data_IF_491659666394
#
_entry.id   IF_491659666394
#
_cell.length_a   1.000
_cell.length_b   1.000
_cell.length_c   1.000
_cell.angle_alpha   90.00
_cell.angle_beta   90.00
_cell.angle_gamma   90.00
#
_symmetry.space_group_name_H-M   'P 1'
#
loop_
_entity.id
_entity.type
_entity.pdbx_description
1 polymer ?
#
# COMPACT_ATOMS: atom_id res chain seq x y z
N UNK A 1 -37.70 -20.04 18.17
CA UNK A 1 -36.93 -20.50 17.48
C UNK A 1 -36.27 -21.09 16.73
N UNK A 2 -37.08 -22.00 16.09
CA UNK A 2 -36.85 -23.31 15.46
C UNK A 2 -35.43 -23.86 15.28
N UNK A 3 -35.46 -24.73 15.95
CA UNK A 3 -33.47 -25.20 16.34
C UNK A 3 -32.89 -26.17 15.00
N UNK A 4 -32.83 -25.16 14.24
CA UNK A 4 -33.42 -26.32 12.62
C UNK A 4 -31.88 -26.79 11.88
N UNK A 5 -30.73 -26.09 12.68
CA UNK A 5 -30.06 -26.44 11.58
C UNK A 5 -28.28 -27.61 12.66
N UNK A 6 -29.07 -27.84 14.05
CA UNK A 6 -28.62 -28.91 14.54
C UNK A 6 -27.88 -29.87 13.89
N UNK A 7 -28.55 -30.55 12.56
CA UNK A 7 -27.74 -31.38 11.66
C UNK A 7 -27.10 -31.04 10.43
N UNK A 8 -26.70 -30.06 10.96
CA UNK A 8 -26.19 -28.98 9.37
C UNK A 8 -24.65 -29.50 9.81
N UNK A 9 -23.81 -29.19 8.46
CA UNK A 9 -22.42 -28.92 8.83
C UNK A 9 -21.97 -27.81 9.81
N UNK A 10 -21.01 -27.82 10.33
CA UNK A 10 -19.73 -27.13 10.78
C UNK A 10 -20.26 -25.49 9.74
N UNK A 11 -19.03 -25.70 8.36
CA UNK A 11 -19.21 -24.86 7.89
C UNK A 11 -20.53 -23.82 7.32
N UNK A 12 -21.42 -24.84 7.13
CA UNK A 12 -23.06 -24.32 6.65
C UNK A 12 -23.91 -23.88 7.39
N UNK A 13 -23.28 -23.95 8.90
CA UNK A 13 -24.30 -23.44 9.82
C UNK A 13 -23.30 -21.86 10.26
N UNK A 14 -22.06 -21.56 9.75
CA UNK A 14 -21.17 -19.89 9.54
C UNK A 14 -21.67 -19.49 8.40
N UNK A 15 -22.10 -20.21 7.58
CA UNK A 15 -22.16 -19.51 5.96
C UNK A 15 -24.18 -18.96 6.38
N UNK A 16 -24.41 -19.75 7.28
CA UNK A 16 -25.64 -19.88 7.17
C UNK A 16 -26.11 -18.12 8.54
N UNK A 17 -25.10 -18.40 9.31
CA UNK A 17 -24.84 -17.16 10.42
C UNK A 17 -24.15 -15.60 9.96
N UNK A 18 -23.74 -16.16 8.72
CA UNK A 18 -23.32 -14.41 7.85
C UNK A 18 -24.24 -14.53 6.65
N UNK A 19 -25.11 -15.58 6.14
CA UNK A 19 -26.00 -15.01 4.95
C UNK A 19 -27.51 -13.92 5.52
N UNK A 20 -27.72 -14.44 7.24
CA UNK A 20 -28.86 -13.84 7.73
C UNK A 20 -28.24 -12.57 8.20
N UNK A 21 -27.25 -11.80 8.09
CA UNK A 21 -26.54 -10.82 8.38
C UNK A 21 -26.93 -9.40 7.25
N UNK A 22 -27.70 -8.62 7.51
CA UNK A 22 -28.26 -7.73 6.96
C UNK A 22 -26.68 -6.04 6.19
N UNK A 23 -25.80 -6.45 7.40
CA UNK A 23 -24.90 -5.12 7.77
C UNK A 23 -25.39 -3.58 8.07
N UNK A 24 -26.98 -3.83 8.06
CA UNK A 24 -27.41 -2.32 9.28
C UNK A 24 -27.51 -2.56 10.43
N UNK A 25 -27.63 -1.52 11.51
CA UNK A 25 -27.30 -1.15 12.82
C UNK A 25 -28.41 -1.83 13.48
N UNK A 26 -30.02 -1.15 12.86
CA UNK A 26 -30.96 -0.78 13.62
C UNK A 26 -31.71 -2.84 13.24
N UNK A 27 -31.59 -3.11 12.47
CA UNK A 27 -31.62 -4.42 12.14
C UNK A 27 -30.94 -5.81 11.70
N UNK A 28 -30.24 -5.79 12.34
CA UNK A 28 -28.59 -6.72 11.64
C UNK A 28 -28.85 -8.11 11.63
N UNK A 29 -29.80 -8.47 11.58
CA UNK A 29 -30.56 -9.91 11.03
C UNK A 29 -31.96 -9.99 10.42
N UNK A 30 -32.08 -11.01 9.29
CA UNK A 30 -32.97 -10.96 8.89
C UNK A 30 -32.88 -12.22 8.21
N UNK A 31 -34.25 -12.86 8.67
CA UNK A 31 -33.43 -14.36 8.41
C UNK A 31 -34.67 -14.98 7.17
N UNK A 32 -35.75 -14.06 6.66
CA UNK A 32 -36.30 -14.13 5.66
C UNK A 32 -35.11 -14.42 4.20
N UNK A 33 -34.31 -13.77 4.66
CA UNK A 33 -32.84 -13.69 3.73
C UNK A 33 -32.58 -15.39 3.39
N UNK A 34 -32.49 -15.96 4.22
CA UNK A 34 -31.70 -17.27 4.10
C UNK A 34 -33.27 -18.59 4.53
N UNK A 35 -34.61 -18.38 4.32
CA UNK A 35 -35.74 -19.32 4.52
C UNK A 35 -35.17 -20.29 3.38
N UNK A 36 -35.11 -19.99 2.80
CA UNK A 36 -34.58 -21.16 1.21
C UNK A 36 -33.43 -21.92 1.72
N UNK A 37 -32.58 -22.12 2.43
CA UNK A 37 -31.49 -22.50 2.43
C UNK A 37 -32.04 -23.79 3.80
N UNK A 38 -32.79 -23.42 4.62
CA UNK A 38 -33.19 -24.40 5.58
C UNK A 38 -34.25 -25.53 4.71
N UNK A 39 -34.77 -25.43 4.02
CA UNK A 39 -35.63 -26.56 2.54
C UNK A 39 -34.69 -27.10 1.90
N UNK A 40 -33.23 -26.67 1.82
CA UNK A 40 -32.04 -27.39 1.31
C UNK A 40 -31.55 -28.42 2.17
N UNK A 41 -31.15 -28.20 3.56
CA UNK A 41 -30.83 -29.42 3.95
C UNK A 41 -31.58 -30.52 4.71
N UNK A 42 -32.87 -30.26 4.76
CA UNK A 42 -33.60 -31.18 4.14
C UNK A 42 -34.26 -32.43 3.49
N UNK A 43 -33.61 -31.46 2.27
CA UNK A 43 -34.45 -32.46 0.93
C UNK A 43 -32.99 -33.44 0.59
N UNK A 44 -31.83 -33.57 1.53
CA UNK A 44 -30.70 -34.61 1.08
C UNK A 44 -31.46 -36.11 1.38
N UNK A 45 -32.58 -36.30 2.18
CA UNK A 45 -33.03 -37.36 2.25
C UNK A 45 -33.84 -37.73 0.93
N UNK A 46 -34.31 -37.59 -0.45
CA UNK A 46 -35.50 -38.26 -1.02
C UNK A 46 -34.70 -37.33 -2.28
N UNK A 47 -33.58 -38.10 -2.89
CA UNK A 47 -33.00 -38.28 -4.16
C UNK A 47 -34.02 -38.52 -5.03
N UNK A 48 -34.03 -37.91 -6.21
CA UNK A 48 -34.30 -38.48 -7.65
C UNK A 48 -36.02 -37.75 -8.45
N UNK A 49 -36.86 -37.52 -8.00
CA UNK A 49 -37.75 -36.90 -8.49
C UNK A 49 -37.74 -35.14 -8.14
N UNK A 50 -37.04 -34.77 -7.66
CA UNK A 50 -37.09 -33.15 -7.28
C UNK A 50 -36.41 -32.28 -8.08
N UNK A 51 -35.54 -32.87 -8.43
CA UNK A 51 -34.61 -32.07 -9.56
C UNK A 51 -34.90 -31.51 -10.91
N UNK A 52 -36.13 -31.50 -11.08
CA UNK A 52 -36.71 -30.91 -12.37
C UNK A 52 -37.96 -29.95 -12.15
N UNK A 53 -38.28 -29.83 -10.17
CA UNK A 53 -39.09 -28.58 -10.29
C UNK A 53 -38.56 -27.47 -9.36
N UNK A 54 -37.14 -28.01 -9.04
CA UNK A 54 -36.56 -27.07 -8.28
C UNK A 54 -36.00 -26.29 -9.15
N UNK A 55 -36.11 -25.62 -10.09
CA UNK A 55 -35.79 -24.21 -10.58
C UNK A 55 -36.38 -23.26 -9.60
N UNK A 56 -36.20 -23.39 -8.35
CA UNK A 56 -37.02 -23.07 -6.88
C UNK A 56 -35.79 -21.88 -6.72
N UNK A 57 -36.06 -20.25 -7.52
CA UNK A 57 -35.54 -18.99 -6.60
C UNK A 57 -34.27 -19.36 -5.70
N UNK A 58 -32.98 -19.57 -5.87
CA UNK A 58 -31.81 -19.72 -5.16
C UNK A 58 -32.53 -18.37 -4.31
N UNK A 59 -31.94 -18.13 -2.74
CA UNK A 59 -32.11 -17.31 -1.90
C UNK A 59 -32.12 -16.06 -2.49
N UNK A 60 -32.81 -15.07 -1.88
CA UNK A 60 -32.80 -13.78 -2.30
C UNK A 60 -31.17 -12.46 -1.63
N UNK A 61 -30.10 -13.58 -1.46
CA UNK A 61 -28.80 -12.92 -0.86
C UNK A 61 -27.86 -14.08 -1.16
N UNK A 62 -26.92 -13.87 -1.87
CA UNK A 62 -25.75 -14.37 -2.23
C UNK A 62 -24.36 -13.36 -1.11
N UNK A 63 -23.44 -14.15 -0.45
CA UNK A 63 -22.82 -14.00 -0.09
C UNK A 63 -21.28 -13.21 -1.09
N UNK A 64 -21.42 -14.21 -2.36
CA UNK A 64 -20.29 -13.28 -3.03
C UNK A 64 -21.10 -13.30 -4.45
N UNK A 65 -21.36 -12.40 -5.37
CA UNK A 65 -22.07 -12.16 -6.60
C UNK A 65 -21.68 -12.88 -7.77
N UNK A 66 -21.97 -13.32 -8.90
CA UNK A 66 -21.72 -13.73 -9.90
C UNK A 66 -20.77 -12.73 -10.64
N UNK A 67 -20.13 -11.74 -10.37
CA UNK A 67 -19.02 -11.05 -10.39
C UNK A 67 -17.90 -11.08 -9.69
N UNK A 68 -18.01 -12.02 -9.05
CA UNK A 68 -17.15 -12.11 -7.56
C UNK A 68 -17.23 -10.95 -6.88
N UNK A 69 -17.69 -10.35 -6.42
CA UNK A 69 -17.51 -8.87 -5.52
C UNK A 69 -18.55 -9.43 -4.63
N UNK A 70 -17.79 -9.28 -3.12
CA UNK A 70 -18.70 -9.65 -2.03
C UNK A 70 -19.41 -8.63 -1.82
N UNK A 71 -20.61 -9.11 -0.96
CA UNK A 71 -21.83 -8.08 -0.57
C UNK A 71 -21.35 -6.69 0.04
N UNK A 72 -21.51 -5.35 -0.48
CA UNK A 72 -20.72 -4.33 0.23
C UNK A 72 -21.64 -4.17 2.00
N UNK A 73 -22.78 -4.80 2.03
CA UNK A 73 -23.89 -3.91 3.04
C UNK A 73 -23.08 -4.23 4.26
N UNK A 74 -22.77 -5.83 4.25
CA UNK A 74 -22.09 -6.88 5.62
C UNK A 74 -20.74 -6.88 5.25
N UNK A 75 -19.95 -6.73 4.68
CA UNK A 75 -18.85 -6.75 4.11
C UNK A 75 -17.64 -6.61 5.60
N UNK A 76 -17.70 -5.58 6.20
CA UNK A 76 -17.21 -6.12 7.40
C UNK A 76 -17.52 -7.24 8.72
N UNK A 77 -18.53 -7.22 8.58
CA UNK A 77 -18.87 -8.62 9.22
C UNK A 77 -18.46 -9.87 8.45
N UNK A 78 -18.19 -10.00 7.79
CA UNK A 78 -17.93 -10.77 6.70
C UNK A 78 -15.98 -11.27 7.25
N UNK A 79 -15.57 -9.89 7.21
CA UNK A 79 -14.17 -9.77 7.31
C UNK A 79 -14.09 -10.02 8.47
N UNK A 80 -14.70 -9.65 9.99
CA UNK A 80 -14.30 -10.01 11.15
C UNK A 80 -14.34 -11.26 11.38
N UNK A 81 -15.28 -12.30 10.59
CA UNK A 81 -15.63 -13.34 10.77
C UNK A 81 -14.53 -14.28 10.21
N UNK A 82 -14.11 -13.89 9.10
CA UNK A 82 -12.51 -14.21 8.38
C UNK A 82 -11.56 -14.27 9.20
N UNK A 83 -11.34 -13.01 9.86
CA UNK A 83 -10.15 -13.13 10.09
C UNK A 83 -9.83 -14.16 11.63
N UNK A 84 -11.36 -14.28 12.77
CA UNK A 84 -11.52 -14.89 13.58
C UNK A 84 -11.53 -16.13 13.36
N UNK A 85 -12.00 -17.11 11.91
CA UNK A 85 -12.33 -18.13 11.91
C UNK A 85 -11.31 -19.29 10.93
N UNK A 86 -10.39 -17.97 10.16
CA UNK A 86 -9.48 -18.95 9.56
C UNK A 86 -8.11 -17.90 9.47
N UNK A 87 -7.66 -18.56 11.06
CA UNK A 87 -6.10 -17.69 11.28
C UNK A 87 -5.26 -18.22 10.35
N UNK A 88 -5.46 -18.78 10.12
CA UNK A 88 -4.26 -20.23 8.87
C UNK A 88 -4.35 -18.88 7.35
N UNK A 89 -5.15 -19.35 6.66
CA UNK A 89 -5.56 -17.74 5.70
C UNK A 89 -4.94 -16.61 6.13
N UNK A 90 -5.23 -15.99 7.19
CA UNK A 90 -5.40 -14.91 7.32
C UNK A 90 -3.80 -14.38 8.09
N UNK A 91 -3.28 -15.60 8.42
CA UNK A 91 -1.40 -15.52 8.64
C UNK A 91 -0.88 -15.80 7.47
N UNK A 92 -1.20 -16.89 6.46
CA UNK A 92 -0.36 -17.44 5.07
C UNK A 92 -0.88 -16.07 4.14
N UNK A 93 -2.27 -15.22 4.22
CA UNK A 93 -2.03 -13.54 3.43
C UNK A 93 -0.71 -12.15 4.18
N UNK A 94 -0.74 -12.13 5.28
CA UNK A 94 0.58 -11.78 5.55
C UNK A 94 -0.41 -10.09 5.74
N UNK A 95 -1.60 -10.00 5.48
CA UNK A 95 -2.19 -8.94 5.52
C UNK A 95 -2.66 -8.27 6.62
N UNK A 96 -1.30 -7.55 7.44
CA UNK A 96 -1.97 -6.79 8.94
C UNK A 96 -2.97 -5.62 8.75
N UNK A 97 -4.28 -6.39 9.10
CA UNK A 97 -5.11 -4.90 9.05
C UNK A 97 -5.54 -4.06 10.15
N UNK A 98 -5.44 -3.02 10.62
CA UNK A 98 -5.62 -2.00 11.18
C UNK A 98 -6.23 -1.46 11.10
N UNK A 99 -7.33 -0.87 12.33
CA UNK A 99 -7.53 -1.37 13.82
C UNK A 99 -7.84 -3.00 13.51
N UNK A 100 -7.24 -3.49 14.93
CA UNK A 100 -7.72 -5.25 14.65
C UNK A 100 -9.00 -5.45 14.88
N UNK A 101 -9.62 -5.92 14.19
CA UNK A 101 -11.03 -7.31 14.43
C UNK A 101 -11.57 -7.46 15.75
N UNK A 102 -12.46 -7.14 16.19
CA UNK A 102 -12.81 -7.76 17.61
C UNK A 102 -12.79 -9.42 17.14
N UNK A 103 -12.29 -9.90 17.88
CA UNK A 103 -12.61 -11.20 17.87
C UNK A 103 -13.95 -11.96 18.02
N UNK A 104 -14.27 -12.93 16.57
CA UNK A 104 -15.72 -13.71 17.20
C UNK A 104 -15.07 -15.26 16.52
N UNK A 105 -15.31 -16.09 17.86
CA UNK A 105 -15.00 -17.52 17.46
C UNK A 105 -16.13 -17.85 16.93
N UNK A 106 -16.55 -18.23 16.19
CA UNK A 106 -17.93 -19.76 15.57
C UNK A 106 -17.80 -20.50 16.41
N UNK A 107 -18.67 -20.77 17.12
CA UNK A 107 -19.23 -21.94 17.60
C UNK A 107 -20.38 -22.74 17.12
N UNK A 108 -20.78 -23.93 16.38
CA UNK A 108 -22.01 -24.48 16.37
C UNK A 108 -22.97 -24.61 17.43
N UNK A 109 -21.93 -25.19 18.98
CA UNK A 109 -23.38 -25.93 19.55
C UNK A 109 -23.48 -23.92 20.40
N UNK A 110 -23.10 -22.88 20.05
CA UNK A 110 -23.34 -21.92 20.82
C UNK A 110 -25.10 -21.07 20.36
N UNK A 111 -25.56 -21.77 21.37
CA UNK A 111 -27.65 -21.09 21.20
C UNK A 111 -27.63 -19.68 22.23
N UNK A 112 -26.98 -19.29 23.07
CA UNK A 112 -26.82 -18.10 23.67
C UNK A 112 -27.64 -17.40 22.42
N UNK A 113 -28.58 -16.44 22.96
CA UNK A 113 -29.11 -15.19 22.53
C UNK A 113 -28.65 -13.97 22.25
N UNK A 114 -27.20 -13.96 22.97
CA UNK A 114 -26.51 -12.77 22.46
C UNK A 114 -25.73 -12.53 21.40
N UNK A 115 -25.14 -13.92 21.61
CA UNK A 115 -23.85 -14.49 20.58
C UNK A 115 -23.79 -15.34 19.54
N UNK A 116 -24.98 -16.23 19.35
CA UNK A 116 -25.11 -17.18 18.19
C UNK A 116 -25.55 -16.42 17.17
N UNK A 117 -25.87 -15.41 17.16
CA UNK A 117 -25.59 -14.42 15.42
C UNK A 117 -25.74 -12.87 15.50
N UNK A 118 -24.73 -12.74 16.96
CA UNK A 118 -24.50 -11.29 16.54
C UNK A 118 -22.81 -11.06 16.87
N UNK A 119 -22.87 -10.83 15.66
CA UNK A 119 -21.11 -10.66 14.92
C UNK A 119 -20.70 -9.03 15.87
N UNK A 120 -19.38 -8.98 16.15
CA UNK A 120 -19.11 -7.69 17.09
C UNK A 120 -18.77 -6.62 15.63
N UNK A 121 -19.52 -5.22 15.90
CA UNK A 121 -19.27 -4.15 15.18
C UNK A 121 -17.88 -3.96 15.00
N UNK A 122 -17.34 -3.53 13.33
CA UNK A 122 -15.71 -3.67 14.00
C UNK A 122 -15.73 -2.08 13.02
N UNK A 123 -15.05 -1.71 12.96
CA UNK A 123 -14.31 -0.29 12.53
C UNK A 123 -13.94 -0.36 11.20
N UNK A 124 -13.86 0.83 10.07
CA UNK A 124 -13.41 0.59 9.18
C UNK A 124 -11.88 0.34 8.85
N UNK A 125 -11.32 -0.10 7.79
CA UNK A 125 -10.12 -0.16 7.33
C UNK A 125 -8.97 0.54 7.36
N UNK A 126 -8.08 0.91 8.33
CA UNK A 126 -7.63 2.59 7.95
C UNK A 126 -5.85 1.82 7.32
N UNK A 127 -5.66 0.44 7.61
CA UNK A 127 -4.66 -0.28 6.68
C UNK A 127 -4.46 -0.93 6.92
N UNK A 128 -4.20 -1.72 5.37
CA UNK A 128 -3.85 -3.02 4.96
C UNK A 128 -3.06 -3.05 4.12
N UNK A 129 -1.86 -4.22 4.01
CA UNK A 129 -0.79 -4.67 3.42
C UNK A 129 -0.83 -5.75 2.29
N UNK A 130 -0.18 -5.39 1.20
CA UNK A 130 0.06 -6.72 0.16
C UNK A 130 1.33 -7.19 0.16
N UNK A 131 1.84 -7.92 0.65
CA UNK A 131 2.87 -8.97 0.49
C UNK A 131 3.33 -8.96 -0.29
N UNK A 132 4.67 -8.33 -1.36
CA UNK A 132 5.87 -8.26 -2.96
C UNK A 132 6.91 -8.65 -2.87
N UNK A 133 7.48 -9.58 -3.49
CA UNK A 133 9.05 -9.64 -3.43
C UNK A 133 9.69 -9.41 -5.00
N UNK A 134 10.42 -8.58 -4.86
CA UNK A 134 10.85 -8.40 -6.05
C UNK A 134 12.07 -8.54 -6.18
N UNK A 135 12.78 -9.09 -7.72
CA UNK A 135 13.79 -10.14 -7.95
C UNK A 135 14.39 -9.32 -8.80
N UNK A 136 15.68 -10.10 -9.10
CA UNK A 136 17.15 -9.76 -10.08
C UNK A 136 17.46 -8.29 -9.39
N UNK A 137 17.05 -7.37 -9.48
CA UNK A 137 17.46 -5.90 -8.55
C UNK A 137 18.91 -6.49 -8.32
N UNK A 138 20.09 -6.03 -9.29
CA UNK A 138 21.53 -5.66 -8.93
C UNK A 138 22.13 -4.05 -9.22
N UNK A 139 21.72 -3.31 -9.96
CA UNK A 139 22.63 -2.10 -9.91
C UNK A 139 21.69 -1.10 -9.78
N UNK A 140 21.94 -0.13 -9.04
CA UNK A 140 21.10 1.38 -8.96
C UNK A 140 20.15 1.73 -9.56
N UNK A 141 20.47 1.58 -11.17
CA UNK A 141 19.49 1.92 -11.90
C UNK A 141 18.03 0.80 -11.86
N UNK A 142 18.17 -0.14 -11.46
CA UNK A 142 17.21 -0.84 -11.56
C UNK A 142 16.19 -0.77 -10.55
N UNK A 143 16.95 -0.51 -9.24
CA UNK A 143 16.19 0.18 -7.85
C UNK A 143 15.57 1.24 -8.29
N UNK A 144 16.04 2.16 -8.71
CA UNK A 144 15.60 3.25 -8.99
C UNK A 144 14.10 3.39 -10.06
N UNK A 145 14.36 2.55 -11.39
CA UNK A 145 13.51 2.06 -12.09
C UNK A 145 12.09 1.36 -11.72
N UNK A 146 12.31 0.26 -10.54
CA UNK A 146 11.27 -0.42 -9.86
C UNK A 146 10.45 0.65 -9.10
N UNK A 147 11.18 1.61 -8.31
CA UNK A 147 10.49 2.55 -7.54
C UNK A 147 9.81 3.59 -8.20
N UNK A 148 10.18 3.80 -8.97
CA UNK A 148 9.82 4.67 -10.09
C UNK A 148 8.44 4.37 -10.88
N UNK A 149 8.66 2.89 -10.95
CA UNK A 149 6.95 2.12 -11.62
C UNK A 149 5.58 1.70 -10.74
N UNK A 150 6.81 1.50 -9.71
CA UNK A 150 5.75 1.08 -8.17
C UNK A 150 4.67 2.07 -8.08
N UNK A 151 5.94 3.23 -7.68
CA UNK A 151 4.98 4.76 -7.68
C UNK A 151 3.87 5.46 -8.25
N UNK A 152 4.37 4.66 -9.95
CA UNK A 152 3.44 5.60 -10.89
C UNK A 152 1.78 4.59 -10.70
N UNK A 153 2.11 3.30 -10.45
CA UNK A 153 0.81 2.25 -9.94
C UNK A 153 0.08 3.04 -9.24
N UNK A 154 0.80 3.02 -8.14
CA UNK A 154 -0.02 3.45 -6.30
C UNK A 154 -0.65 4.62 -6.76
N UNK A 155 0.18 5.77 -7.62
CA UNK A 155 -0.21 6.88 -7.61
C UNK A 155 -1.61 7.30 -8.59
N UNK A 156 -1.50 5.97 -9.61
CA UNK A 156 -2.63 6.37 -10.31
C UNK A 156 -3.79 5.69 -9.84
N UNK A 157 -4.12 4.32 -8.85
CA UNK A 157 -5.04 3.84 -8.21
C UNK A 157 -5.37 4.59 -6.86
N UNK A 158 -4.37 5.49 -6.36
CA UNK A 158 -4.85 6.59 -5.35
C UNK A 158 -5.40 7.74 -5.77
N UNK A 159 -5.40 8.38 -7.67
CA UNK A 159 -6.34 9.14 -8.21
C UNK A 159 -7.51 8.86 -8.14
N UNK A 160 -7.87 7.60 -8.14
CA UNK A 160 -9.09 7.00 -8.18
C UNK A 160 -9.93 6.76 -7.24
N UNK A 161 -8.98 7.33 -5.69
CA UNK A 161 -9.44 6.98 -4.24
C UNK A 161 -8.93 5.96 -3.85
N UNK A 162 -8.46 5.22 -4.06
CA UNK A 162 -7.88 3.96 -3.24
C UNK A 162 -6.13 4.63 -2.69
N UNK A 163 -5.93 4.93 -2.06
CA UNK A 163 -4.44 5.87 -1.36
C UNK A 163 -3.57 5.03 -1.12
N UNK A 164 -2.67 4.82 -1.77
CA UNK A 164 -1.95 3.61 -1.59
C UNK A 164 -0.43 3.72 -1.64
N UNK A 165 0.39 3.11 -0.95
CA UNK A 165 1.90 3.55 -1.00
C UNK A 165 2.77 2.46 -0.70
N UNK A 166 3.86 2.55 -1.61
CA UNK A 166 5.33 1.44 -1.29
C UNK A 166 5.53 0.90 0.13
N UNK A 167 6.12 0.34 0.69
CA UNK A 167 6.91 0.36 1.64
C UNK A 167 8.30 -1.35 1.36
N UNK A 168 9.27 -0.28 1.71
CA UNK A 168 10.36 -1.78 1.67
C UNK A 168 11.53 -0.96 1.88
N UNK A 169 12.97 -1.90 1.91
CA UNK A 169 14.01 -1.41 2.54
C UNK A 169 14.95 -0.95 0.92
N UNK A 170 14.01 -1.36 -0.34
CA UNK A 170 14.57 -0.46 -1.50
C UNK A 170 13.80 0.89 -1.63
N UNK A 171 12.76 1.02 -0.90
CA UNK A 171 12.05 2.13 -1.20
C UNK A 171 12.37 3.26 -0.48
N UNK A 172 13.21 3.04 1.05
CA UNK A 172 13.78 3.67 2.20
C UNK A 172 15.05 4.04 1.67
N UNK A 173 15.88 3.51 1.38
CA UNK A 173 17.34 3.83 0.72
C UNK A 173 17.73 4.27 -0.22
N UNK A 174 17.01 3.53 -1.38
CA UNK A 174 17.25 3.97 -2.68
C UNK A 174 16.13 5.07 -3.45
N UNK A 175 15.54 5.58 -2.81
CA UNK A 175 14.86 7.05 -2.84
C UNK A 175 15.43 7.64 -3.32
N UNK A 176 16.37 8.32 -2.76
CA UNK A 176 17.24 9.24 -2.80
C UNK A 176 18.02 9.43 -4.00
N UNK A 177 18.33 8.41 -5.06
CA UNK A 177 19.25 8.11 -6.00
C UNK A 177 17.90 8.85 -7.43
N UNK A 178 16.64 8.97 -7.13
CA UNK A 178 16.08 9.02 -8.10
C UNK A 178 15.97 10.80 -8.57
N UNK A 179 15.71 11.66 -7.34
CA UNK A 179 16.18 13.21 -7.64
C UNK A 179 17.88 13.41 -7.69
N UNK A 180 18.65 12.79 -7.15
CA UNK A 180 19.74 13.25 -6.67
C UNK A 180 21.07 13.94 -8.14
N UNK A 181 20.37 13.32 -9.06
CA UNK A 181 21.13 14.65 -10.46
C UNK A 181 20.67 15.64 -10.36
N UNK A 182 19.07 15.68 -10.06
CA UNK A 182 18.60 16.99 -10.40
C UNK A 182 18.99 18.01 -9.49
N UNK A 183 18.90 17.82 -8.33
CA UNK A 183 18.83 18.19 -7.06
C UNK A 183 20.57 18.85 -7.20
N UNK A 184 21.44 17.95 -7.29
CA UNK A 184 23.27 18.49 -8.03
C UNK A 184 23.61 19.83 -8.84
N UNK A 185 22.48 19.41 -9.89
CA UNK A 185 22.73 20.78 -10.56
C UNK A 185 22.15 21.88 -9.98
N UNK A 186 20.50 21.65 -9.55
CA UNK A 186 19.93 22.59 -8.76
C UNK A 186 21.36 23.44 -7.68
N UNK A 187 21.67 22.32 -6.95
CA UNK A 187 22.88 22.94 -5.71
C UNK A 187 24.00 23.99 -6.41
N UNK A 188 24.58 23.32 -7.42
CA UNK A 188 25.84 24.13 -7.79
C UNK A 188 25.47 24.88 -8.61
N UNK A 189 24.21 25.08 -9.24
CA UNK A 189 23.86 26.12 -9.96
C UNK A 189 23.53 27.28 -8.54
N UNK A 190 22.96 27.04 -7.80
CA UNK A 190 22.58 28.07 -6.56
C UNK A 190 23.72 28.63 -5.70
N UNK A 191 24.86 27.84 -5.30
CA UNK A 191 25.99 27.95 -4.72
C UNK A 191 26.53 28.82 -5.62
N UNK A 192 26.83 28.86 -7.20
CA UNK A 192 27.57 29.61 -8.23
C UNK A 192 27.22 30.66 -8.14
N UNK A 193 26.06 30.96 -7.72
CA UNK A 193 24.93 32.14 -8.41
C UNK A 193 25.42 33.28 -6.79
N UNK A 194 25.36 32.58 -6.01
CA UNK A 194 25.32 33.27 -4.41
C UNK A 194 27.01 33.28 -4.80
N UNK A 195 28.20 32.82 -4.89
CA UNK A 195 29.32 33.33 -5.00
C UNK A 195 29.56 34.48 -6.06
N UNK A 196 28.56 34.44 -6.88
CA UNK A 196 28.60 35.97 -7.52
C UNK A 196 28.12 36.90 -7.47
N UNK A 197 26.70 36.93 -6.21
CA UNK A 197 26.46 38.00 -6.02
C UNK A 197 27.34 38.29 -4.67
N UNK A 198 28.10 37.87 -3.85
CA UNK A 198 29.00 37.72 -2.89
C UNK A 198 29.89 38.42 -3.13
N UNK A 199 30.73 38.00 -4.37
CA UNK A 199 31.92 38.89 -5.00
C UNK A 199 31.86 39.46 -5.53
N UNK A 200 30.56 40.27 -6.67
CA UNK A 200 30.43 41.22 -6.89
C UNK A 200 30.27 42.65 -5.92
N UNK A 201 29.43 42.01 -4.92
CA UNK A 201 29.01 43.45 -3.94
C UNK A 201 30.66 43.26 -3.49
N UNK A 202 31.11 42.55 -3.15
CA UNK A 202 32.61 42.91 -1.99
C UNK A 202 33.59 43.64 -3.03
N UNK A 203 34.16 42.76 -4.21
CA UNK A 203 34.91 43.31 -5.66
C UNK A 203 34.17 44.42 -6.16
N UNK A 204 33.07 44.58 -6.28
CA UNK A 204 32.46 46.21 -6.40
C UNK A 204 32.57 46.41 -8.28
N UNK A 205 33.02 44.95 -8.77
CA UNK A 205 33.09 44.63 -9.83
C UNK A 205 32.50 43.86 -10.40
N UNK A 206 31.79 43.49 -11.12
CA UNK A 206 31.26 42.03 -11.58
C UNK A 206 31.68 41.58 -13.16
N UNK A 207 32.46 41.82 -13.49
CA UNK A 207 33.29 41.50 -14.20
C UNK A 207 34.23 40.51 -14.03
N UNK A 208 35.03 41.33 -12.85
CA UNK A 208 35.76 40.01 -12.25
C UNK A 208 35.33 39.06 -11.70
N UNK A 209 33.75 39.51 -10.82
CA UNK A 209 33.04 38.51 -10.30
C UNK A 209 33.01 37.06 -11.40
N UNK A 210 32.50 37.60 -12.39
CA UNK A 210 32.25 36.66 -13.59
C UNK A 210 33.29 35.95 -14.04
N UNK A 211 34.54 36.18 -14.19
CA UNK A 211 35.49 35.47 -14.24
C UNK A 211 35.63 34.60 -13.56
N UNK A 212 35.86 35.05 -12.08
CA UNK A 212 36.16 34.15 -10.67
C UNK A 212 35.16 32.71 -11.03
N UNK A 213 34.02 32.96 -11.12
CA UNK A 213 32.99 31.61 -11.52
C UNK A 213 32.95 31.53 -12.65
N UNK A 214 33.45 31.94 -13.37
CA UNK A 214 33.70 30.89 -14.73
C UNK A 214 34.07 29.55 -14.43
N UNK A 215 35.22 30.27 -13.99
CA UNK A 215 36.79 29.31 -13.33
C UNK A 215 35.94 28.49 -12.47
N UNK A 216 36.02 28.65 -11.25
CA UNK A 216 35.18 28.04 -10.81
C UNK A 216 33.82 26.79 -10.86
N UNK A 217 33.14 27.44 -11.99
CA UNK A 217 32.20 26.44 -12.47
C UNK A 217 33.30 25.50 -13.43
N UNK A 218 34.42 25.37 -14.21
CA UNK A 218 35.24 25.16 -15.06
C UNK A 218 35.85 24.05 -13.75
N UNK A 219 36.34 24.43 -12.59
CA UNK A 219 36.79 23.83 -11.69
C UNK A 219 36.05 22.17 -10.84
N UNK A 220 34.63 22.86 -10.80
CA UNK A 220 33.53 21.68 -10.50
C UNK A 220 33.27 20.19 -11.62
N UNK A 221 33.34 21.15 -12.85
CA UNK A 221 33.19 20.15 -14.50
C UNK A 221 34.35 18.79 -14.07
N UNK A 222 35.54 19.49 -13.82
CA UNK A 222 36.85 18.82 -13.18
C UNK A 222 37.19 17.69 -12.22
N UNK A 223 36.46 18.68 -11.40
CA UNK A 223 36.21 17.57 -9.87
C UNK A 223 35.10 16.06 -10.60
N UNK A 224 34.14 16.75 -11.43
CA UNK A 224 33.07 15.84 -11.58
C UNK A 224 33.41 14.72 -12.38
N UNK A 225 34.17 14.96 -13.47
CA UNK A 225 34.64 14.34 -14.66
C UNK A 225 35.79 13.74 -14.00
N UNK A 226 36.69 13.86 -13.40
CA UNK A 226 37.98 12.97 -12.76
C UNK A 226 37.32 11.93 -11.41
N UNK A 227 36.25 12.56 -11.07
CA UNK A 227 35.41 11.40 -10.04
C UNK A 227 34.87 10.03 -11.08
N UNK A 228 33.92 10.79 -12.02
CA UNK A 228 33.60 9.67 -13.47
C UNK A 228 34.98 9.10 -13.87
N UNK A 229 35.99 9.46 -14.34
CA UNK A 229 37.20 8.52 -14.77
C UNK A 229 37.80 7.51 -13.91
N UNK A 230 37.84 7.95 -12.42
CA UNK A 230 38.00 7.21 -11.47
C UNK A 230 37.01 5.92 -11.06
N UNK A 231 35.96 6.13 -11.55
CA UNK A 231 34.56 5.19 -10.96
C UNK A 231 33.90 5.17 -9.79
N UNK A 232 33.96 6.62 -9.08
CA UNK A 232 33.17 6.81 -8.14
C UNK A 232 32.17 6.80 -8.48
N UNK A 233 31.17 5.98 -7.55
CA UNK A 233 30.03 6.17 -7.90
C UNK A 233 29.12 7.65 -7.70
N UNK A 234 28.84 7.91 -8.08
CA UNK A 234 27.45 9.34 -7.79
C UNK A 234 27.02 9.09 -6.58
N UNK A 235 27.26 9.09 -5.27
CA UNK A 235 25.62 9.26 -4.02
C UNK A 235 25.52 10.40 -3.49
N UNK A 236 24.99 10.51 -2.59
CA UNK A 236 24.28 12.12 -1.59
C UNK A 236 26.02 12.60 -1.08
N UNK A 237 27.39 11.84 -0.61
CA UNK A 237 28.46 11.88 -0.41
C UNK A 237 29.07 12.72 -1.44
N UNK A 238 29.48 12.58 -2.53
CA UNK A 238 30.27 13.27 -3.31
C UNK A 238 29.69 14.62 -3.87
N UNK A 239 28.12 14.40 -3.35
CA UNK A 239 27.03 15.85 -4.30
C UNK A 239 27.37 16.92 -2.97
N UNK A 240 27.52 16.36 -1.11
CA UNK A 240 28.18 17.54 -0.99
C UNK A 240 29.52 17.80 -0.49
N UNK A 241 30.79 17.13 -0.85
CA UNK A 241 31.95 17.49 -1.42
C UNK A 241 32.19 18.16 -2.68
N UNK A 242 31.21 17.97 -3.56
CA UNK A 242 31.21 19.36 -4.93
C UNK A 242 31.12 20.28 -4.50
N UNK A 243 29.90 20.82 -3.93
CA UNK A 243 29.72 22.41 -3.30
C UNK A 243 30.31 22.65 -2.18
N UNK A 244 31.25 22.00 -0.96
CA UNK A 244 32.37 22.13 -0.46
C UNK A 244 33.49 22.76 -1.36
N UNK A 245 33.67 22.13 -2.70
CA UNK A 245 34.71 22.15 -3.46
C UNK A 245 34.74 23.54 -4.00
N UNK A 246 33.65 23.96 -3.99
CA UNK A 246 33.49 25.54 -4.53
C UNK A 246 33.58 26.25 -3.85
N UNK A 247 33.30 26.41 -2.19
CA UNK A 247 33.83 26.88 -0.84
C UNK A 247 35.72 27.08 -0.81
N UNK A 248 36.06 25.97 -1.09
CA UNK A 248 37.54 26.10 -1.29
C UNK A 248 38.15 26.81 -2.36
N UNK A 249 37.55 26.41 -3.45
CA UNK A 249 37.62 27.09 -4.92
C UNK A 249 37.67 28.59 -5.00
N UNK A 250 36.65 29.15 -4.28
CA UNK A 250 36.96 30.38 -3.50
C UNK A 250 37.78 31.34 -3.05
N UNK A 251 38.74 30.49 -2.31
CA UNK A 251 39.54 31.20 -1.38
C UNK A 251 40.89 31.15 -2.39
N UNK A 252 41.34 30.30 -3.28
CA UNK A 252 42.27 30.10 -4.48
C UNK A 252 42.10 31.60 -5.58
N UNK A 253 40.86 31.80 -6.31
CA UNK A 253 40.06 32.21 -7.00
C UNK A 253 40.53 34.06 -6.79
N UNK A 254 40.11 34.10 -5.75
CA UNK A 254 39.82 35.48 -5.24
C UNK A 254 41.19 36.63 -4.62
N UNK A 255 42.29 35.53 -4.58
CA UNK A 255 43.44 36.50 -4.25
C UNK A 255 44.14 36.24 -5.60
N UNK A 256 44.15 35.58 -6.28
CA UNK A 256 44.29 35.95 -7.82
C UNK A 256 44.11 37.03 -8.55
N UNK A 257 43.09 36.74 -8.73
CA UNK A 257 41.81 37.95 -9.50
C UNK A 257 41.99 39.49 -8.33
#
# INVERSE_FOLDING_TARGET
MPNNYKNGSDDGVLAYKLLVQTGSRDKPIDISQAENIMLMIFSAALYIVFSLLLALKLTKQRLVDADGIINPSAFYIYLTAWVSNDPVAYAASQANIRPHRPEWVHDKADYMPETRLRIPAAEPIEYAQFPFYLNGLRDTSDFVEAIEKVRIICNNYTSLGLSSYPNGYPFLFWEQYISLRHWLLLAISVVLACTFLVCAVFLLNPWTAGIIVMVLALMTVELFGMMGLIGIKLSAVPVVILIASVGIGVEFTVHVA
#
